data_IF_542399765196
#
_entry.id   IF_542399765196
#
_cell.length_a   1.000
_cell.length_b   1.000
_cell.length_c   1.000
_cell.angle_alpha   90.00
_cell.angle_beta   90.00
_cell.angle_gamma   90.00
#
_symmetry.space_group_name_H-M   'P 1'
#
loop_
_entity.id
_entity.type
_entity.pdbx_description
1 polymer ?
#
# COMPACT_ATOMS: atom_id res chain seq x y z
N UNK A 1 4.82 -25.88 -13.27
CA UNK A 1 5.47 -24.70 -12.03
C UNK A 1 3.81 -23.94 -11.50
N UNK A 2 3.50 -24.36 -10.07
CA UNK A 2 2.53 -23.60 -9.71
C UNK A 2 2.61 -22.42 -9.79
N UNK A 3 1.78 -21.47 -10.38
CA UNK A 3 1.41 -19.87 -10.27
C UNK A 3 1.12 -19.57 -9.02
N UNK A 4 2.33 -18.95 -8.72
CA UNK A 4 2.10 -17.80 -7.45
C UNK A 4 1.60 -16.56 -6.92
N UNK A 5 0.47 -16.32 -6.36
CA UNK A 5 -0.39 -15.35 -6.34
C UNK A 5 -0.52 -14.79 -5.11
N UNK A 6 -0.27 -13.25 -4.99
CA UNK A 6 -0.16 -12.32 -3.53
C UNK A 6 -1.34 -11.53 -3.81
N UNK A 7 -1.52 -11.08 -2.37
CA UNK A 7 -2.79 -10.24 -2.41
C UNK A 7 -2.71 -9.09 -1.10
N UNK A 8 -2.67 -7.30 -1.64
CA UNK A 8 -2.40 -6.66 -0.57
C UNK A 8 -3.59 -5.96 -0.62
N UNK A 9 -4.23 -5.41 0.48
CA UNK A 9 -5.17 -3.73 0.90
C UNK A 9 -4.40 -2.77 -0.02
N UNK A 10 -5.72 -2.12 -0.27
CA UNK A 10 -5.61 -0.95 -0.63
C UNK A 10 -5.83 0.15 -0.27
N UNK A 11 -6.35 1.58 -0.48
CA UNK A 11 -6.47 2.37 0.11
C UNK A 11 -5.74 2.61 1.52
N UNK A 12 -6.81 3.94 2.27
CA UNK A 12 -6.15 3.84 3.97
C UNK A 12 -8.20 3.69 4.74
N UNK A 13 -7.69 3.17 5.70
CA UNK A 13 -9.09 3.44 6.97
C UNK A 13 -9.29 4.96 7.35
N UNK A 14 -10.59 5.38 7.32
CA UNK A 14 -10.76 6.45 7.92
C UNK A 14 -12.47 6.25 8.70
N UNK A 15 -12.33 6.70 9.77
CA UNK A 15 -13.92 6.76 10.45
C UNK A 15 -14.77 8.05 9.84
N UNK A 16 -15.83 7.91 9.58
CA UNK A 16 -16.69 9.01 9.39
C UNK A 16 -17.92 8.99 10.23
N UNK A 17 -18.86 10.19 10.78
CA UNK A 17 -19.86 10.15 11.62
C UNK A 17 -20.85 10.58 10.16
N UNK A 18 -22.18 10.17 10.67
CA UNK A 18 -22.77 9.98 10.27
C UNK A 18 -24.15 11.65 9.96
N UNK A 19 -23.67 12.51 11.30
CA UNK A 19 -24.51 13.62 11.37
C UNK A 19 -25.26 13.62 12.62
N UNK A 20 -25.77 12.11 12.95
CA UNK A 20 -26.53 11.52 13.88
C UNK A 20 -25.64 10.90 15.55
N UNK A 21 -24.25 11.04 15.42
CA UNK A 21 -22.99 10.84 15.71
C UNK A 21 -22.64 9.13 16.16
N UNK A 22 -23.25 8.61 15.09
CA UNK A 22 -22.75 7.65 14.82
C UNK A 22 -21.45 7.35 13.77
N UNK A 23 -20.28 6.38 14.34
CA UNK A 23 -19.20 6.32 13.27
C UNK A 23 -19.21 5.01 12.45
N UNK A 24 -18.94 5.04 11.36
CA UNK A 24 -18.78 4.23 10.50
C UNK A 24 -17.73 3.72 9.74
N UNK A 25 -16.92 3.42 9.58
CA UNK A 25 -15.76 2.99 8.98
C UNK A 25 -15.62 3.00 7.41
N UNK A 26 -14.61 3.77 6.76
CA UNK A 26 -14.75 3.40 5.32
C UNK A 26 -13.46 3.33 5.13
N UNK A 27 -13.17 3.12 3.83
CA UNK A 27 -11.85 2.54 2.84
C UNK A 27 -11.75 4.61 2.14
N UNK A 28 -10.98 4.92 2.24
CA UNK A 28 -10.37 6.06 1.03
C UNK A 28 -9.92 5.76 0.26
N UNK A 29 -9.59 5.81 -0.93
CA UNK A 29 -8.78 5.62 -2.23
C UNK A 29 -8.81 6.55 -3.14
N UNK A 30 -8.28 7.27 -3.94
CA UNK A 30 -8.39 8.45 -5.16
C UNK A 30 -9.64 9.10 -4.65
N UNK A 31 -9.68 9.91 -3.38
CA UNK A 31 -10.43 10.57 -2.97
C UNK A 31 -11.73 9.95 -3.09
N UNK A 32 -12.06 8.81 -3.55
CA UNK A 32 -13.02 8.21 -3.18
C UNK A 32 -13.67 7.35 -1.58
N UNK A 33 -14.61 7.40 -0.92
CA UNK A 33 -15.17 6.60 0.15
C UNK A 33 -16.14 5.40 -0.26
N UNK A 34 -14.92 4.40 0.01
CA UNK A 34 -15.99 3.12 0.07
C UNK A 34 -16.54 2.63 1.12
N UNK A 35 -17.47 2.15 1.94
CA UNK A 35 -18.23 1.96 3.05
C UNK A 35 -18.00 0.19 3.00
N UNK A 36 -17.64 0.00 4.30
CA UNK A 36 -17.52 -1.86 4.27
C UNK A 36 -18.34 -2.50 5.41
N UNK A 37 -18.95 -3.73 4.81
CA UNK A 37 -19.24 -4.04 6.29
C UNK A 37 -18.48 -4.67 7.24
N UNK A 38 -18.79 -5.29 8.30
CA UNK A 38 -18.03 -5.73 9.39
C UNK A 38 -16.68 -6.94 8.99
N UNK A 39 -17.24 -7.76 8.14
CA UNK A 39 -16.64 -8.98 6.82
C UNK A 39 -15.27 -8.61 6.12
N UNK A 40 -16.00 -7.34 5.04
CA UNK A 40 -15.09 -6.89 4.48
C UNK A 40 -13.93 -6.26 5.24
N UNK A 41 -14.15 -5.53 6.55
CA UNK A 41 -13.55 -4.63 7.05
C UNK A 41 -12.29 -5.65 7.93
N UNK A 42 -12.61 -6.40 8.12
CA UNK A 42 -11.68 -7.89 8.93
C UNK A 42 -10.87 -8.45 8.00
N UNK A 43 -11.72 -8.87 6.72
CA UNK A 43 -10.56 -9.63 5.49
C UNK A 43 -9.61 -8.15 5.27
N UNK A 44 -9.98 -7.04 4.81
CA UNK A 44 -9.27 -6.04 4.52
C UNK A 44 -7.71 -5.45 5.34
N UNK A 45 -8.50 -5.53 7.09
CA UNK A 45 -7.17 -5.77 7.63
C UNK A 45 -6.34 -6.78 7.91
N UNK A 46 -6.89 -7.66 7.89
CA UNK A 46 -6.41 -9.06 7.70
C UNK A 46 -5.06 -9.01 6.64
N UNK A 47 -5.19 -7.98 5.74
CA UNK A 47 -4.69 -8.04 4.31
C UNK A 47 -3.42 -6.44 4.27
N UNK A 48 -3.48 -5.69 5.60
CA UNK A 48 -3.21 -4.46 5.66
C UNK A 48 -1.93 -4.32 6.01
N UNK A 49 -0.90 -3.89 4.99
CA UNK A 49 0.64 -3.99 5.51
C UNK A 49 1.29 -5.16 5.40
N UNK A 50 0.57 -6.09 4.56
CA UNK A 50 0.89 -7.76 3.98
C UNK A 50 1.06 -7.65 2.56
N UNK A 51 2.05 -8.82 2.19
CA UNK A 51 2.11 -8.92 0.64
C UNK A 51 1.91 -10.72 0.81
N UNK A 52 0.70 -11.06 0.63
CA UNK A 52 0.89 -12.78 1.43
C UNK A 52 0.04 -13.22 -0.08
N UNK A 53 -0.12 -14.49 0.13
CA UNK A 53 -0.25 -15.61 -0.22
C UNK A 53 -2.29 -16.14 0.10
N UNK A 54 -3.19 -16.30 -1.05
CA UNK A 54 -3.90 -17.10 -0.52
C UNK A 54 -4.30 -17.83 1.20
N UNK A 55 -3.58 -18.57 1.10
CA UNK A 55 -3.32 -19.18 2.55
C UNK A 55 -2.96 -18.56 3.54
N UNK A 56 -2.37 -17.63 3.85
CA UNK A 56 -2.18 -16.83 5.19
C UNK A 56 -2.77 -15.58 5.20
N UNK A 57 -3.30 -15.60 4.05
CA UNK A 57 -4.23 -14.36 4.01
C UNK A 57 -6.07 -15.08 5.17
N UNK A 58 -5.75 -16.15 4.75
CA UNK A 58 -7.00 -16.92 5.52
C UNK A 58 -7.08 -16.72 7.16
N UNK A 59 -5.32 -17.44 7.04
CA UNK A 59 -4.78 -17.79 8.53
C UNK A 59 -5.09 -15.93 9.25
N UNK A 60 -4.99 -15.58 8.31
CA UNK A 60 -4.84 -13.63 9.58
C UNK A 60 -6.62 -13.53 9.49
N UNK A 61 -7.38 -13.79 8.66
CA UNK A 61 -8.34 -13.51 8.32
C UNK A 61 -9.57 -14.27 9.73
N UNK A 62 -8.98 -15.08 9.74
CA UNK A 62 -9.81 -16.81 10.24
C UNK A 62 -9.22 -16.13 12.46
N UNK A 63 -8.17 -15.67 12.42
CA UNK A 63 -7.54 -15.22 13.87
C UNK A 63 -8.03 -13.90 14.02
N UNK A 64 -8.21 -13.01 13.21
CA UNK A 64 -9.29 -11.71 13.59
C UNK A 64 -10.48 -11.67 13.50
N UNK A 65 -11.03 -12.83 12.99
CA UNK A 65 -12.87 -13.15 12.98
C UNK A 65 -13.33 -14.26 14.25
N UNK A 66 -12.06 -14.63 14.53
CA UNK A 66 -12.18 -15.52 16.07
C UNK A 66 -13.07 -15.01 17.00
N UNK A 67 -14.47 -15.43 17.17
CA UNK A 67 -15.09 -14.46 18.25
C UNK A 67 -15.95 -13.45 17.67
N UNK A 68 -15.90 -13.32 16.89
CA UNK A 68 -16.75 -12.10 16.36
C UNK A 68 -18.16 -12.65 15.29
N UNK A 69 -19.19 -12.36 15.79
CA UNK A 69 -20.84 -12.75 15.08
C UNK A 69 -20.58 -11.88 13.79
N UNK A 70 -19.61 -12.19 12.61
CA UNK A 70 -19.83 -11.33 10.94
C UNK A 70 -21.25 -11.35 10.28
N UNK A 71 -21.53 -10.32 10.22
CA UNK A 71 -22.87 -10.31 9.41
C UNK A 71 -22.81 -9.16 7.91
N UNK A 72 -23.09 -9.71 6.85
CA UNK A 72 -23.44 -11.59 6.58
C UNK A 72 -22.48 -11.98 6.06
N UNK A 73 -22.62 -13.42 6.28
CA UNK A 73 -21.64 -14.38 6.35
C UNK A 73 -21.15 -15.26 5.23
N UNK A 74 -20.34 -14.50 4.53
CA UNK A 74 -19.64 -15.07 3.28
C UNK A 74 -18.93 -16.02 3.33
N UNK A 75 -18.30 -16.76 2.57
CA UNK A 75 -17.17 -17.36 2.12
C UNK A 75 -15.91 -16.72 2.02
N UNK A 76 -14.84 -17.26 2.72
CA UNK A 76 -13.53 -16.38 2.65
C UNK A 76 -13.27 -16.09 1.09
N UNK A 77 -13.61 -16.76 0.43
CA UNK A 77 -13.32 -16.47 -0.84
C UNK A 77 -14.38 -15.56 -1.67
N UNK A 78 -15.29 -15.88 -1.48
CA UNK A 78 -16.18 -14.42 -1.99
C UNK A 78 -16.06 -13.02 -1.13
N UNK A 79 -15.74 -13.11 0.04
CA UNK A 79 -15.12 -11.91 0.77
C UNK A 79 -14.11 -11.40 -0.03
N UNK A 80 -12.90 -12.48 -0.31
CA UNK A 80 -12.18 -11.72 -0.89
C UNK A 80 -11.92 -11.44 -2.87
N UNK A 81 -12.55 -12.19 -3.46
CA UNK A 81 -13.03 -11.92 -5.25
C UNK A 81 -13.79 -10.39 -5.16
N UNK A 82 -14.82 -10.30 -3.74
CA UNK A 82 -15.59 -8.85 -3.49
C UNK A 82 -14.32 -7.84 -3.85
N UNK A 83 -13.63 -7.99 -2.72
CA UNK A 83 -12.75 -6.90 -2.55
C UNK A 83 -12.01 -6.54 -3.41
N UNK A 84 -11.67 -7.99 -4.48
CA UNK A 84 -11.17 -7.50 -5.45
C UNK A 84 -11.57 -6.76 -6.50
N UNK A 85 -12.66 -7.71 -6.82
CA UNK A 85 -13.48 -6.64 -8.36
C UNK A 85 -13.91 -5.60 -7.11
N UNK A 86 -14.11 -5.27 -6.04
CA UNK A 86 -14.34 -3.77 -5.57
C UNK A 86 -12.97 -2.76 -5.96
N UNK A 87 -11.57 -3.37 -5.70
CA UNK A 87 -10.74 -2.79 -6.39
C UNK A 87 -10.10 -2.23 -4.90
N UNK A 88 -10.41 -2.74 -3.82
CA UNK A 88 -9.90 -2.66 -2.26
C UNK A 88 -8.84 -3.74 -2.10
N UNK A 89 -8.65 -4.58 -2.91
CA UNK A 89 -7.73 -5.72 -2.66
C UNK A 89 -7.03 -5.47 -3.99
N UNK A 90 -5.66 -5.55 -4.10
CA UNK A 90 -4.85 -6.08 -5.22
C UNK A 90 -4.36 -7.01 -5.22
N UNK A 91 -4.38 -8.11 -6.30
CA UNK A 91 -3.98 -9.55 -6.63
C UNK A 91 -3.11 -9.17 -7.87
N UNK A 92 -1.62 -10.21 -7.87
CA UNK A 92 -0.34 -9.97 -8.63
C UNK A 92 -0.20 -11.65 -8.52
N UNK A 93 0.18 -12.11 -9.88
CA UNK A 93 0.27 -13.59 -9.97
C UNK A 93 1.95 -13.31 -11.26
N UNK A 94 2.49 -14.51 -10.66
CA UNK A 94 3.52 -15.18 -11.55
C UNK A 94 4.08 -16.04 -11.32
N UNK A 95 5.45 -16.76 -11.97
CA UNK A 95 5.66 -17.90 -11.96
C UNK A 95 6.54 -17.82 -10.91
N UNK A 96 7.51 -16.80 -10.47
CA UNK A 96 8.59 -16.56 -9.39
C UNK A 96 7.74 -15.42 -8.17
N UNK A 97 8.34 -15.78 -7.13
CA UNK A 97 8.28 -14.86 -6.23
C UNK A 97 8.14 -13.26 -6.37
N UNK A 98 9.06 -13.10 -7.36
CA UNK A 98 9.52 -11.53 -7.63
C UNK A 98 8.22 -11.40 -9.09
N UNK A 99 7.98 -12.52 -10.04
CA UNK A 99 6.80 -12.06 -10.67
C UNK A 99 5.63 -11.35 -10.13
N UNK A 100 5.45 -12.34 -9.72
CA UNK A 100 4.18 -12.31 -9.04
C UNK A 100 4.19 -10.68 -7.84
N UNK A 101 5.28 -10.34 -7.23
CA UNK A 101 5.29 -8.64 -6.59
C UNK A 101 5.37 -8.01 -7.46
N UNK A 102 6.03 -8.12 -8.00
CA UNK A 102 6.16 -6.77 -9.74
C UNK A 102 5.11 -6.69 -10.50
N UNK A 103 4.07 -7.76 -10.81
CA UNK A 103 2.92 -7.97 -11.41
C UNK A 103 1.44 -7.06 -10.14
N UNK A 104 1.76 -7.70 -8.96
CA UNK A 104 0.97 -7.11 -7.97
C UNK A 104 1.12 -5.18 -7.34
N UNK A 105 2.46 -4.79 -7.73
CA UNK A 105 2.82 -3.17 -7.12
C UNK A 105 3.14 -2.77 -8.60
N UNK A 106 3.31 -3.56 -9.83
CA UNK A 106 4.02 -2.58 -10.90
C UNK A 106 2.78 -0.96 -10.99
N UNK A 107 1.23 -1.26 -10.87
CA UNK A 107 0.29 -0.22 -11.68
C UNK A 107 0.13 0.43 -10.54
N UNK A 108 0.53 -0.07 -8.81
CA UNK A 108 -0.35 0.28 -7.87
C UNK A 108 0.69 2.34 -7.31
N UNK A 109 0.34 3.52 -6.78
CA UNK A 109 0.43 4.06 -6.39
C UNK A 109 1.36 4.13 -5.28
N UNK A 110 2.20 4.47 -5.23
CA UNK A 110 3.00 4.85 -3.68
C UNK A 110 2.60 6.24 -2.98
N UNK A 111 1.93 5.72 -2.03
CA UNK A 111 1.47 7.57 -0.94
C UNK A 111 2.08 7.14 -0.08
N UNK A 112 3.10 8.24 0.26
CA UNK A 112 3.88 7.91 1.47
C UNK A 112 2.72 8.38 2.89
N UNK A 113 3.03 8.26 3.96
CA UNK A 113 2.19 8.33 5.30
C UNK A 113 2.95 9.19 5.98
N UNK A 114 2.03 10.66 5.86
CA UNK A 114 2.91 11.39 6.55
C UNK A 114 2.45 11.52 8.01
N UNK A 115 3.68 10.54 8.45
CA UNK A 115 3.56 10.81 10.07
C UNK A 115 4.36 12.25 10.82
N UNK A 116 3.21 12.94 10.86
CA UNK A 116 3.89 14.72 11.37
C UNK A 116 4.33 14.02 12.76
N UNK A 117 5.67 14.84 12.95
CA UNK A 117 6.32 14.65 14.20
C UNK A 117 5.17 15.02 15.16
N UNK A 118 4.66 16.04 15.37
CA UNK A 118 3.42 16.12 16.13
C UNK A 118 2.72 15.04 16.95
N UNK A 119 1.97 14.49 15.63
CA UNK A 119 1.27 13.20 16.30
C UNK A 119 2.02 12.19 16.51
N UNK A 120 3.22 11.85 16.16
CA UNK A 120 4.50 11.13 17.10
C UNK A 120 4.18 12.00 18.90
N UNK A 121 4.70 12.58 18.89
CA UNK A 121 4.59 13.37 20.31
C UNK A 121 3.37 13.23 20.85
N UNK A 122 2.19 13.14 20.54
CA UNK A 122 0.86 13.02 21.14
C UNK A 122 0.40 11.62 21.46
N UNK A 123 0.70 10.56 20.53
CA UNK A 123 0.61 9.37 20.54
C UNK A 123 1.80 8.90 21.37
N UNK A 124 3.19 9.37 21.62
CA UNK A 124 4.16 8.94 23.00
C UNK A 124 3.22 9.45 23.88
N UNK A 125 3.18 10.24 24.07
CA UNK A 125 2.38 10.93 25.63
C UNK A 125 1.17 9.85 25.22
N UNK A 126 0.60 9.71 24.58
CA UNK A 126 -1.04 8.76 25.41
C UNK A 126 -0.71 7.33 25.58
N UNK A 127 0.14 6.86 25.23
CA UNK A 127 0.80 5.86 25.34
C UNK A 127 1.74 5.51 26.80
N UNK A 128 2.13 6.65 27.22
CA UNK A 128 2.81 6.93 28.26
C UNK A 128 1.82 6.86 29.30
N UNK A 129 0.72 7.70 29.06
CA UNK A 129 -0.77 7.82 30.66
C UNK A 129 -1.49 6.53 30.00
N UNK A 130 -1.10 5.59 29.76
CA UNK A 130 -2.12 4.57 29.60
C UNK A 130 -1.13 3.59 30.40
N UNK A 131 -0.19 3.68 30.66
CA UNK A 131 0.88 2.89 31.33
C UNK A 131 1.51 1.98 30.59
N UNK A 132 2.10 2.16 29.38
CA UNK A 132 2.73 1.54 28.20
C UNK A 132 4.16 1.89 28.49
N UNK A 133 5.23 0.44 28.95
CA UNK A 133 6.46 0.98 29.19
C UNK A 133 7.89 2.08 28.21
N UNK A 134 7.96 2.97 28.85
CA UNK A 134 8.73 4.18 28.31
C UNK A 134 9.91 3.24 26.84
N UNK A 135 10.68 2.11 26.84
CA UNK A 135 10.97 1.71 25.79
C UNK A 135 10.02 1.20 24.87
N UNK A 136 8.92 1.09 25.09
CA UNK A 136 7.99 0.23 23.82
C UNK A 136 7.56 1.24 23.25
N UNK A 137 6.81 2.87 23.96
CA UNK A 137 6.95 3.77 23.61
C UNK A 137 7.70 4.63 22.64
N UNK A 138 9.16 4.75 22.54
CA UNK A 138 10.26 5.21 22.00
C UNK A 138 10.35 4.75 20.80
N UNK A 139 9.70 3.23 20.88
CA UNK A 139 9.87 2.93 19.09
C UNK A 139 9.50 4.45 18.10
N UNK A 140 8.29 4.73 18.37
CA UNK A 140 7.71 5.29 17.52
C UNK A 140 8.74 6.54 17.14
N UNK A 141 9.82 6.93 17.85
CA UNK A 141 11.08 8.08 17.71
C UNK A 141 12.44 7.19 16.60
N UNK A 142 12.00 5.92 17.02
CA UNK A 142 13.39 4.82 16.06
C UNK A 142 13.77 5.38 15.27
N UNK A 143 14.96 6.42 14.61
CA UNK A 143 15.70 6.46 13.12
C UNK A 143 15.32 5.57 12.48
N UNK A 144 14.50 5.42 11.50
CA UNK A 144 14.12 4.58 10.01
C UNK A 144 15.29 4.31 9.48
N UNK A 145 16.19 3.48 9.24
CA UNK A 145 17.50 3.07 8.49
C UNK A 145 16.89 2.94 6.99
N UNK A 146 16.70 4.11 6.53
CA UNK A 146 16.30 4.00 4.93
C UNK A 146 17.66 3.62 3.82
N UNK A 147 17.01 2.63 2.92
CA UNK A 147 18.35 2.55 2.30
C UNK A 147 18.31 3.71 1.43
N UNK A 148 19.24 3.67 0.23
CA UNK A 148 19.67 5.08 -1.01
C UNK A 148 17.93 4.79 -1.59
N UNK A 149 17.97 3.41 -2.47
CA UNK A 149 16.30 3.41 -2.83
C UNK A 149 14.86 3.97 -2.50
N UNK A 150 15.28 3.20 -1.06
CA UNK A 150 13.77 3.76 -0.56
C UNK A 150 13.92 5.09 0.23
N UNK A 151 14.98 6.14 0.48
CA UNK A 151 15.13 7.19 0.29
C UNK A 151 14.73 7.94 -1.06
N UNK A 152 14.86 7.46 -2.24
CA UNK A 152 14.96 8.14 -3.31
C UNK A 152 13.17 8.09 -3.74
N UNK A 153 12.71 7.04 -3.81
CA UNK A 153 11.18 6.54 -3.40
C UNK A 153 10.40 7.69 -2.73
N UNK A 154 10.64 7.58 -1.57
CA UNK A 154 10.38 8.46 -0.60
C UNK A 154 10.28 9.96 -1.23
N UNK A 155 10.79 10.32 -1.67
CA UNK A 155 11.36 11.65 -1.96
C UNK A 155 10.50 12.17 -3.65
N UNK A 156 10.36 11.18 -4.22
CA UNK A 156 9.56 10.76 -5.82
C UNK A 156 8.30 11.16 -5.32
N UNK A 157 7.76 9.86 -4.51
CA UNK A 157 6.16 9.98 -4.17
C UNK A 157 5.70 11.27 -3.10
N UNK A 158 6.42 11.85 -2.62
CA UNK A 158 6.33 13.00 -1.96
C UNK A 158 6.15 14.22 -3.34
N UNK A 159 6.68 14.71 -4.37
CA UNK A 159 6.43 15.36 -5.46
C UNK A 159 5.45 14.75 -6.19
N UNK A 160 4.87 14.20 -6.59
CA UNK A 160 4.08 13.05 -7.14
C UNK A 160 3.59 11.58 -6.97
N UNK A 161 2.27 11.62 -7.21
CA UNK A 161 1.60 10.08 -7.30
C UNK A 161 1.87 9.49 -8.25
N UNK A 162 3.29 8.92 -7.85
CA UNK A 162 3.96 7.46 -8.93
C UNK A 162 3.30 6.49 -8.61
N UNK A 163 3.11 5.58 -9.67
CA UNK A 163 3.19 3.86 -9.61
C UNK A 163 4.55 3.34 -9.44
N UNK A 164 4.53 2.36 -9.04
CA UNK A 164 6.04 0.92 -8.98
C UNK A 164 6.96 1.48 -10.20
N UNK A 165 6.12 0.90 -11.12
CA UNK A 165 6.46 1.13 -13.21
C UNK A 165 6.74 2.58 -12.99
N UNK A 166 6.73 3.35 -12.81
CA UNK A 166 7.09 4.85 -12.87
C UNK A 166 8.26 5.29 -12.02
N UNK A 167 8.09 4.63 -10.49
CA UNK A 167 9.42 4.95 -10.05
C UNK A 167 10.47 3.95 -10.53
N UNK A 168 10.26 2.92 -10.95
CA UNK A 168 11.49 1.99 -11.74
C UNK A 168 11.94 2.93 -12.70
N UNK A 169 11.41 3.68 -13.87
CA UNK A 169 11.44 4.33 -14.93
C UNK A 169 12.32 5.78 -14.11
N UNK A 170 11.84 6.03 -13.15
CA UNK A 170 12.37 7.26 -12.45
C UNK A 170 14.30 7.30 -11.74
N UNK A 171 14.05 5.62 -11.56
CA UNK A 171 15.51 5.08 -11.06
C UNK A 171 16.50 4.82 -12.28
N UNK A 172 15.80 4.43 -13.57
CA UNK A 172 16.48 4.03 -14.84
C UNK A 172 16.88 5.29 -15.95
N UNK A 173 16.17 6.43 -15.72
CA UNK A 173 16.48 7.69 -16.40
C UNK A 173 17.55 8.77 -14.90
N UNK A 174 17.80 8.59 -14.12
CA UNK A 174 18.26 9.01 -13.16
C UNK A 174 17.83 10.60 -12.53
N UNK A 175 15.86 10.07 -12.66
CA UNK A 175 15.69 11.33 -11.94
C UNK A 175 15.42 11.59 -10.71
N UNK A 176 15.55 12.77 -10.55
CA UNK A 176 15.72 13.13 -8.81
C UNK A 176 14.32 14.10 -8.64
N UNK A 177 13.93 13.81 -6.98
CA UNK A 177 13.02 14.48 -6.82
C UNK A 177 12.83 15.81 -6.80
N UNK A 178 14.25 16.89 -6.77
CA UNK A 178 14.41 17.74 -7.00
C UNK A 178 13.54 18.90 -8.14
N UNK A 179 13.33 17.70 -9.05
CA UNK A 179 12.91 18.62 -10.36
C UNK A 179 11.28 19.29 -10.57
N UNK A 180 10.69 18.17 -9.72
CA UNK A 180 9.44 18.93 -9.10
C UNK A 180 8.20 18.23 -10.16
N UNK A 181 6.82 17.79 -9.71
CA UNK A 181 5.71 17.25 -10.15
C UNK A 181 5.79 16.91 -11.84
N UNK A 182 5.29 18.46 -12.64
CA UNK A 182 5.44 18.79 -13.63
C UNK A 182 6.40 18.30 -14.16
N UNK A 183 7.19 18.82 -14.15
CA UNK A 183 9.15 18.04 -15.09
C UNK A 183 9.53 16.47 -14.78
N UNK A 184 9.09 15.62 -13.80
CA UNK A 184 9.24 14.30 -13.45
C UNK A 184 8.23 14.03 -14.52
N UNK A 185 6.84 14.06 -14.58
CA UNK A 185 6.27 13.50 -15.53
C UNK A 185 5.85 13.67 -17.07
N UNK A 186 7.05 14.85 -17.46
CA UNK A 186 7.11 15.22 -18.60
C UNK A 186 8.59 14.34 -18.90
N UNK A 187 9.04 14.02 -18.20
CA UNK A 187 10.17 13.17 -18.05
C UNK A 187 10.24 12.16 -18.75
N UNK A 188 9.10 11.42 -17.63
CA UNK A 188 8.72 10.38 -17.44
C UNK A 188 8.16 9.55 -19.09
N UNK A 189 7.05 10.93 -19.26
CA UNK A 189 6.18 10.42 -20.70
C UNK A 189 7.24 11.37 -22.25
N UNK A 190 8.24 11.51 -22.07
CA UNK A 190 8.57 12.81 -22.99
C UNK A 190 9.04 11.76 -24.14
N UNK A 191 9.38 10.73 -24.07
CA UNK A 191 9.25 9.98 -25.36
C UNK A 191 7.91 9.65 -25.84
N UNK A 192 7.27 9.52 -26.77
CA UNK A 192 6.12 8.88 -27.32
C UNK A 192 5.74 7.42 -27.38
N UNK A 193 6.60 6.99 -27.25
CA UNK A 193 6.71 5.16 -26.88
C UNK A 193 6.62 5.18 -25.37
N UNK A 194 6.63 5.86 -24.25
CA UNK A 194 6.05 5.21 -22.74
C UNK A 194 4.46 6.07 -22.49
N UNK A 195 3.71 5.33 -22.50
CA UNK A 195 2.36 5.83 -21.75
C UNK A 195 1.91 4.94 -21.05
N UNK A 196 1.14 5.50 -19.75
CA UNK A 196 0.35 4.89 -18.57
C UNK A 196 0.26 3.11 -19.00
N UNK A 197 -0.18 2.32 -20.53
CA UNK A 197 -0.79 1.37 -20.30
C UNK A 197 0.46 0.23 -20.43
N UNK A 198 1.91 0.42 -21.00
CA UNK A 198 2.68 0.04 -21.37
C UNK A 198 3.97 0.13 -20.46
N UNK A 199 3.77 1.40 -19.72
CA UNK A 199 4.88 1.40 -18.88
C UNK A 199 5.42 0.11 -17.94
N UNK A 200 3.98 -0.55 -17.21
CA UNK A 200 4.58 -1.70 -16.64
C UNK A 200 4.91 -3.06 -17.57
N UNK A 201 4.58 -3.05 -18.52
CA UNK A 201 5.31 -4.15 -19.04
C UNK A 201 7.10 -3.96 -19.33
N UNK A 202 7.03 -2.63 -19.59
CA UNK A 202 8.40 -2.14 -20.20
C UNK A 202 9.26 -2.11 -19.33
N UNK A 203 8.79 -1.43 -18.23
CA UNK A 203 9.52 -1.54 -17.02
C UNK A 203 9.89 -2.83 -16.21
N UNK A 204 9.52 -3.81 -16.59
CA UNK A 204 9.25 -5.54 -15.91
C UNK A 204 10.50 -5.81 -16.15
N UNK A 205 11.68 -5.71 -17.19
CA UNK A 205 12.81 -6.46 -17.87
C UNK A 205 13.69 -4.89 -17.21
N UNK A 206 13.38 -3.72 -16.76
CA UNK A 206 14.65 -2.98 -16.13
C UNK A 206 15.55 -3.01 -15.68
N UNK A 207 16.89 -2.83 -15.27
CA UNK A 207 17.72 -3.49 -14.61
C UNK A 207 16.96 -2.79 -13.20
N UNK A 208 16.92 -2.01 -12.73
CA UNK A 208 16.28 -1.04 -11.93
C UNK A 208 15.04 -1.60 -11.11
N UNK A 209 14.61 -2.38 -11.88
CA UNK A 209 13.00 -3.31 -11.67
C UNK A 209 13.12 -4.05 -10.24
N UNK A 210 14.07 -4.89 -9.96
CA UNK A 210 14.42 -5.61 -8.86
C UNK A 210 14.56 -4.55 -7.43
N UNK A 211 15.57 -3.72 -7.48
CA UNK A 211 15.54 -3.25 -6.62
C UNK A 211 14.94 -2.04 -5.83
N UNK A 212 13.79 -1.25 -7.04
CA UNK A 212 12.71 -0.80 -6.88
C UNK A 212 11.89 -1.30 -6.11
N UNK A 213 11.35 -2.74 -6.71
CA UNK A 213 10.10 -3.08 -6.20
C UNK A 213 9.96 -3.69 -5.05
N UNK A 214 11.47 -4.06 -4.45
CA UNK A 214 11.82 -4.83 -3.17
C UNK A 214 11.75 -3.68 -1.96
N UNK A 215 12.48 -2.49 -2.58
CA UNK A 215 12.41 -0.95 -1.96
C UNK A 215 10.94 -0.53 -1.66
N UNK A 216 9.76 -0.51 -2.43
CA UNK A 216 8.21 -0.02 -1.96
C UNK A 216 8.05 -1.44 -0.99
N UNK A 217 8.20 -2.48 -1.75
CA UNK A 217 8.00 -2.97 -0.98
C UNK A 217 7.62 -3.27 0.87
N UNK A 218 9.32 -2.96 0.91
CA UNK A 218 10.04 -2.49 2.40
C UNK A 218 9.48 -1.56 2.71
N UNK A 219 9.17 -0.60 2.19
CA UNK A 219 8.47 0.64 2.73
C UNK A 219 6.96 0.58 3.18
N UNK A 220 6.28 -0.15 2.32
CA UNK A 220 4.69 -0.89 2.92
C UNK A 220 4.86 -1.75 3.59
N UNK A 221 5.56 -2.71 4.39
CA UNK A 221 5.98 -3.69 5.21
C UNK A 221 6.14 -2.57 6.54
N UNK A 222 7.26 -2.06 6.03
CA UNK A 222 7.25 -0.87 7.35
C UNK A 222 6.23 0.26 7.37
N UNK A 223 4.96 -0.42 6.96
CA UNK A 223 3.92 1.20 7.42
C UNK A 223 4.69 2.59 6.98
N UNK A 224 5.41 2.87 6.42
CA UNK A 224 5.46 4.21 5.49
C UNK A 224 5.22 4.86 4.22
N UNK A 225 4.56 3.80 3.58
CA UNK A 225 3.32 3.99 2.25
C UNK A 225 2.31 3.04 2.67
N UNK A 226 0.96 3.97 1.89
CA UNK A 226 0.10 2.80 1.43
C UNK A 226 0.01 2.88 -0.14
N UNK A 227 -0.22 1.75 -0.59
CA UNK A 227 -0.79 1.68 -2.01
C UNK A 227 -2.09 2.49 -2.23
N UNK A 228 -2.53 3.21 -3.66
CA UNK A 228 -3.67 3.16 -4.01
C UNK A 228 -3.71 2.94 -5.42
N UNK A 229 -5.10 2.75 -6.22
CA UNK A 229 -5.27 2.18 -7.50
C UNK A 229 -6.27 3.88 -8.23
N UNK A 230 -5.90 4.72 -8.99
CA UNK A 230 -6.83 5.44 -9.78
C UNK A 230 -7.60 4.78 -10.09
N UNK A 231 -9.20 5.42 -9.77
CA UNK A 231 -10.43 4.71 -9.77
C UNK A 231 -11.38 5.16 -11.41
N UNK A 232 -11.42 4.07 -11.79
CA UNK A 232 -12.01 4.46 -13.22
C UNK A 232 -13.82 5.52 -13.36
#
# INVERSE_FOLDING_TARGET
MAEKTLYTALGHFRCRNDGGGRRYPVILMDHREFGMDPQEMTLWTALCWRLTDRQRAEDFYEQLSNGMELFPRRSFSDCLDWLVTRGLVAKGSGTTDFDALYDLLGELYVVPISSSFPLKVVTFLKLLCSGTAPGSASALFRRDRRTEPERHIMALSRCAPLSTAELVRCAECDISAAVGSQQTLALLYGDQETTSDNIVSEMRTAAACQSVTAAVANLYLRKQVIFERACA
#
